data_IF_653483822057
#
_entry.id   IF_653483822057
#
_cell.length_a   1.000
_cell.length_b   1.000
_cell.length_c   1.000
_cell.angle_alpha   90.00
_cell.angle_beta   90.00
_cell.angle_gamma   90.00
#
_symmetry.space_group_name_H-M   'P 1'
#
loop_
_entity.id
_entity.type
_entity.pdbx_description
1 polymer ?
#
# COMPACT_ATOMS: atom_id res chain seq x y z
N UNK A 1 -26.07 -35.80 25.73
CA UNK A 1 -26.60 -35.02 27.17
C UNK A 1 -25.75 -34.16 26.49
N UNK A 2 -24.24 -33.89 26.11
CA UNK A 2 -23.81 -32.63 25.42
C UNK A 2 -24.45 -32.25 24.37
N UNK A 3 -24.62 -33.17 23.59
CA UNK A 3 -25.17 -32.84 22.11
C UNK A 3 -26.80 -32.36 21.82
N UNK A 4 -27.50 -32.61 22.88
CA UNK A 4 -28.43 -31.90 22.71
C UNK A 4 -28.85 -30.39 23.51
N UNK A 5 -27.71 -30.00 24.56
CA UNK A 5 -27.28 -28.24 24.68
C UNK A 5 -26.51 -27.48 23.28
N UNK A 6 -25.99 -28.41 22.62
CA UNK A 6 -25.66 -27.62 21.29
C UNK A 6 -26.51 -27.26 20.00
N UNK A 7 -27.71 -28.13 19.98
CA UNK A 7 -29.03 -28.28 19.09
C UNK A 7 -29.85 -27.12 19.57
N UNK A 8 -30.02 -27.00 21.09
CA UNK A 8 -30.69 -25.67 21.40
C UNK A 8 -30.06 -24.36 21.71
N UNK A 9 -29.21 -24.01 21.51
CA UNK A 9 -28.54 -22.55 21.21
C UNK A 9 -28.67 -22.67 19.61
N UNK A 10 -30.01 -21.81 19.00
CA UNK A 10 -30.11 -20.90 17.89
C UNK A 10 -28.80 -19.58 18.65
N UNK A 11 -27.87 -19.78 18.08
CA UNK A 11 -26.84 -19.11 18.15
C UNK A 11 -27.12 -17.70 16.79
N UNK A 12 -28.25 -17.13 17.27
CA UNK A 12 -28.41 -15.74 16.11
C UNK A 12 -27.20 -15.27 16.19
N UNK A 13 -26.25 -15.38 14.76
CA UNK A 13 -25.29 -15.02 14.06
C UNK A 13 -25.71 -13.53 14.63
N UNK A 14 -24.91 -13.08 15.57
CA UNK A 14 -24.42 -12.26 16.13
C UNK A 14 -23.85 -11.16 15.43
N UNK A 15 -24.51 -10.54 14.43
CA UNK A 15 -24.16 -9.46 13.19
C UNK A 15 -23.40 -8.78 14.06
N UNK A 16 -21.87 -8.76 13.64
CA UNK A 16 -20.47 -7.87 14.19
C UNK A 16 -21.24 -5.99 13.84
N UNK A 17 -21.73 -5.81 15.02
CA UNK A 17 -22.49 -4.15 14.96
C UNK A 17 -21.24 -3.04 14.14
N UNK A 18 -19.87 -3.94 14.41
CA UNK A 18 -18.45 -2.82 13.95
C UNK A 18 -17.64 -3.92 12.78
N UNK A 19 -17.47 -3.16 12.23
CA UNK A 19 -16.54 -3.48 11.28
C UNK A 19 -14.92 -3.84 11.45
N UNK A 20 -14.20 -5.06 11.86
CA UNK A 20 -12.92 -5.07 12.25
C UNK A 20 -11.80 -3.89 11.02
N UNK A 21 -11.33 -3.53 11.74
CA UNK A 21 -10.49 -2.18 11.08
C UNK A 21 -8.96 -3.19 10.45
N UNK A 22 -8.36 -2.92 9.39
CA UNK A 22 -7.42 -3.45 8.67
C UNK A 22 -6.46 -2.23 8.32
N UNK A 23 -5.28 -2.65 8.00
CA UNK A 23 -4.16 -1.53 6.89
C UNK A 23 -3.54 -2.56 5.88
N UNK A 24 -3.21 -1.90 4.96
CA UNK A 24 -3.16 -2.70 4.01
C UNK A 24 -1.63 -2.03 3.20
N UNK A 25 -0.86 -2.95 3.23
CA UNK A 25 0.80 -2.51 3.23
C UNK A 25 1.04 -3.03 1.66
N UNK A 26 1.71 -2.58 0.63
CA UNK A 26 1.68 -2.86 -0.85
C UNK A 26 3.28 -2.32 -0.67
N UNK A 27 4.19 -3.75 -0.92
CA UNK A 27 5.58 -3.65 -1.31
C UNK A 27 5.88 -3.16 -2.62
N UNK A 28 6.39 -2.02 -2.66
CA UNK A 28 7.06 -1.97 -4.27
C UNK A 28 8.46 -1.98 -4.45
N UNK A 29 9.15 -3.39 -5.03
CA UNK A 29 10.63 -3.83 -4.87
C UNK A 29 11.32 -2.90 -5.85
N UNK A 30 11.39 -1.82 -6.44
CA UNK A 30 11.63 -1.37 -7.57
C UNK A 30 12.53 -0.38 -7.27
N UNK A 31 13.89 0.21 -7.21
CA UNK A 31 14.81 1.35 -7.26
C UNK A 31 15.27 1.68 -9.00
N UNK A 32 15.91 3.16 -8.91
CA UNK A 32 16.16 3.75 -9.95
C UNK A 32 17.92 3.27 -9.67
N UNK A 33 18.20 2.62 -8.81
CA UNK A 33 19.77 2.37 -8.17
C UNK A 33 19.72 1.92 -6.55
N UNK A 34 20.59 1.32 -6.49
CA UNK A 34 20.77 0.85 -5.02
C UNK A 34 21.59 1.52 -3.80
N UNK A 35 20.67 2.09 -3.20
CA UNK A 35 21.17 2.69 -1.91
C UNK A 35 21.63 1.75 -0.49
N UNK A 36 23.06 2.11 -0.44
CA UNK A 36 24.14 1.60 0.56
C UNK A 36 23.22 1.36 1.94
N UNK A 37 22.91 2.49 1.79
CA UNK A 37 21.96 2.26 4.07
C UNK A 37 20.62 1.75 3.58
N UNK A 38 20.08 1.49 2.70
CA UNK A 38 18.60 1.25 2.91
C UNK A 38 18.79 -0.61 2.92
N UNK A 39 18.16 -1.01 4.26
CA UNK A 39 18.14 -2.13 4.62
C UNK A 39 17.03 -2.49 3.93
N UNK A 40 15.91 -1.88 3.05
CA UNK A 40 14.99 -2.55 2.42
C UNK A 40 15.00 -4.07 0.78
N UNK A 41 14.35 -4.68 1.00
CA UNK A 41 14.21 -5.80 -0.16
C UNK A 41 13.67 -4.28 -1.37
N UNK A 42 15.31 -4.57 -2.03
CA UNK A 42 14.60 -4.19 -3.32
C UNK A 42 15.73 -4.46 -4.82
N UNK A 43 14.76 -4.41 -5.85
CA UNK A 43 16.00 -4.44 -7.30
C UNK A 43 16.12 -2.94 -7.93
N UNK A 44 17.13 -3.08 -8.55
CA UNK A 44 17.29 -1.96 -9.72
C UNK A 44 16.65 -2.33 -11.10
N UNK A 45 16.12 -1.18 -11.62
CA UNK A 45 14.87 -1.74 -12.79
C UNK A 45 13.51 -1.73 -12.31
N UNK A 46 12.73 -2.48 -13.73
CA UNK A 46 11.33 -2.40 -13.40
C UNK A 46 10.63 -4.07 -14.45
N UNK A 47 9.81 -4.15 -14.02
CA UNK A 47 9.10 -5.20 -14.55
C UNK A 47 7.80 -4.31 -15.33
N UNK A 48 7.33 -4.66 -16.66
CA UNK A 48 6.89 -4.07 -17.82
C UNK A 48 5.37 -4.26 -17.29
N UNK A 49 5.21 -5.54 -16.81
CA UNK A 49 3.66 -6.07 -16.61
C UNK A 49 3.59 -5.76 -15.22
N UNK A 50 4.19 -5.17 -14.33
CA UNK A 50 3.75 -4.94 -12.51
C UNK A 50 2.74 -4.50 -12.20
N UNK A 51 1.86 -3.37 -13.14
CA UNK A 51 0.41 -3.64 -12.71
C UNK A 51 -0.73 -4.54 -12.74
N UNK A 52 -0.66 -5.37 -13.89
CA UNK A 52 -1.08 -6.50 -14.10
C UNK A 52 -0.92 -7.94 -13.41
N UNK A 53 -0.01 -7.46 -12.78
CA UNK A 53 0.30 -8.67 -11.75
C UNK A 53 0.04 -8.33 -9.92
N UNK A 54 -0.07 -6.96 -10.03
CA UNK A 54 -0.80 -6.52 -8.77
C UNK A 54 -1.79 -6.96 -8.80
N UNK A 55 -2.45 -6.51 -10.05
CA UNK A 55 -3.64 -6.88 -10.27
C UNK A 55 -4.11 -8.12 -9.86
N UNK A 56 -3.67 -9.28 -10.80
CA UNK A 56 -3.48 -11.09 -10.12
C UNK A 56 -3.74 -11.12 -9.03
N UNK A 57 -2.66 -10.85 -8.46
CA UNK A 57 -2.09 -10.85 -7.12
C UNK A 57 -3.19 -10.67 -6.28
N UNK A 58 -3.56 -9.21 -6.30
CA UNK A 58 -5.16 -8.90 -5.88
C UNK A 58 -6.60 -10.14 -6.08
N UNK A 59 -6.44 -9.93 -7.27
CA UNK A 59 -7.09 -11.32 -7.37
C UNK A 59 -7.50 -12.84 -6.81
N UNK A 60 -6.91 -12.60 -6.68
CA UNK A 60 -6.20 -14.39 -5.62
C UNK A 60 -6.41 -14.09 -4.57
N UNK A 61 -6.52 -13.43 -3.67
CA UNK A 61 -7.57 -13.22 -2.63
C UNK A 61 -9.31 -13.51 -3.11
N UNK A 62 -9.32 -14.64 -2.42
CA UNK A 62 -10.93 -14.97 -2.06
C UNK A 62 -11.45 -14.84 -0.73
N UNK A 63 -10.66 -13.93 -0.19
CA UNK A 63 -11.20 -13.57 1.59
C UNK A 63 -12.20 -12.61 0.83
N UNK A 64 -13.92 -12.63 1.95
CA UNK A 64 -14.70 -11.82 2.14
C UNK A 64 -14.52 -10.49 2.61
N UNK A 65 -14.25 -9.60 2.41
CA UNK A 65 -13.62 -8.25 3.17
C UNK A 65 -14.93 -7.71 3.62
N UNK A 66 -16.22 -7.87 3.41
CA UNK A 66 -17.54 -7.09 4.08
C UNK A 66 -17.13 -6.86 5.37
N UNK A 67 -16.86 -7.93 6.18
CA UNK A 67 -16.39 -7.63 7.78
C UNK A 67 -15.54 -6.37 8.19
N UNK A 68 -14.77 -6.12 6.86
CA UNK A 68 -13.38 -5.32 7.81
C UNK A 68 -14.01 -3.70 7.07
N UNK A 69 -12.92 -2.60 7.32
CA UNK A 69 -12.84 -1.72 6.85
C UNK A 69 -11.36 -1.01 7.17
N UNK A 70 -10.66 -0.63 5.76
CA UNK A 70 -9.55 -0.13 5.68
C UNK A 70 -9.25 1.12 6.10
N UNK A 71 -8.38 1.50 7.07
CA UNK A 71 -8.30 2.66 7.63
C UNK A 71 -6.74 3.19 6.75
N UNK A 72 -5.93 2.11 6.32
CA UNK A 72 -4.79 3.10 5.35
C UNK A 72 -4.37 2.25 4.01
N UNK A 73 -3.96 2.53 3.74
CA UNK A 73 -3.01 1.39 2.61
C UNK A 73 -2.08 2.31 2.14
N UNK A 74 -0.59 1.63 2.13
CA UNK A 74 0.58 2.13 2.33
C UNK A 74 1.39 1.81 1.45
N UNK A 75 1.95 2.26 0.39
CA UNK A 75 2.29 1.94 -0.62
C UNK A 75 4.08 2.27 -0.10
N UNK A 76 5.20 1.18 -0.42
CA UNK A 76 6.51 1.61 0.44
C UNK A 76 7.29 0.78 0.26
N UNK A 77 8.85 0.68 0.05
CA UNK A 77 9.80 -0.41 -0.08
C UNK A 77 11.18 0.23 -0.93
N UNK A 78 10.98 -0.14 -2.05
CA UNK A 78 11.86 0.55 -3.08
C UNK A 78 11.47 2.19 -3.49
N UNK A 79 11.22 2.36 -4.38
CA UNK A 79 10.78 3.59 -4.95
C UNK A 79 9.36 3.85 -5.68
N UNK A 80 8.72 3.66 -4.69
CA UNK A 80 7.57 3.91 -5.35
C UNK A 80 7.15 5.33 -6.24
N UNK A 81 7.43 6.15 -5.71
CA UNK A 81 7.37 7.34 -6.59
C UNK A 81 8.18 6.99 -8.23
N UNK A 82 8.70 6.08 -8.41
CA UNK A 82 9.22 5.96 -9.78
C UNK A 82 7.67 5.59 -10.51
N UNK A 83 6.87 5.39 -10.22
CA UNK A 83 5.10 4.67 -11.21
C UNK A 83 4.77 6.15 -11.24
N UNK A 84 3.68 5.95 -12.51
CA UNK A 84 3.11 6.36 -12.42
C UNK A 84 1.73 6.48 -12.17
N UNK A 85 0.56 7.56 -11.83
CA UNK A 85 0.04 7.75 -11.19
C UNK A 85 -1.44 6.80 -11.14
N UNK A 86 -0.91 6.28 -12.39
CA UNK A 86 -2.33 5.17 -13.61
C UNK A 86 -2.12 3.95 -12.49
N UNK A 87 -0.76 3.65 -12.13
CA UNK A 87 -0.52 2.54 -11.76
C UNK A 87 -1.37 2.23 -10.34
N UNK A 88 -1.25 3.50 -9.76
CA UNK A 88 -1.49 3.56 -7.92
C UNK A 88 -3.25 3.55 -8.65
N UNK A 89 -3.86 4.21 -8.85
CA UNK A 89 -5.44 4.67 -9.37
C UNK A 89 -6.21 2.75 -9.70
N UNK A 90 -5.23 2.32 -10.71
CA UNK A 90 -5.60 0.70 -11.18
C UNK A 90 -5.42 -0.10 -9.65
N UNK A 91 -4.38 -0.12 -9.02
CA UNK A 91 -4.56 -0.75 -7.54
C UNK A 91 -6.03 -0.32 -6.50
N UNK A 92 -5.84 0.70 -6.54
CA UNK A 92 -6.69 1.54 -5.19
C UNK A 92 -8.12 1.01 -5.64
N UNK A 93 -8.49 1.31 -7.09
CA UNK A 93 -9.64 0.56 -7.66
C UNK A 93 -10.12 -0.56 -7.55
N UNK A 94 -9.07 -1.37 -7.62
CA UNK A 94 -9.22 -2.78 -7.52
C UNK A 94 -9.16 -3.23 -6.12
N UNK A 95 -8.23 -2.59 -5.11
CA UNK A 95 -8.62 -3.05 -3.61
C UNK A 95 -10.36 -2.49 -3.59
N UNK A 96 -10.39 -1.12 -3.80
CA UNK A 96 -12.26 -0.45 -3.89
C UNK A 96 -13.30 -1.36 -4.49
N UNK A 97 -13.00 -2.37 -5.37
CA UNK A 97 -14.13 -3.51 -5.65
C UNK A 97 -14.13 -4.66 -4.44
N UNK A 98 -13.02 -4.86 -3.92
CA UNK A 98 -12.87 -6.04 -2.99
C UNK A 98 -13.20 -5.58 -1.65
N UNK A 99 -13.14 -4.65 -1.07
CA UNK A 99 -13.22 -3.91 -0.17
C UNK A 99 -13.79 -2.68 -0.43
N UNK A 100 -14.51 -2.25 0.97
CA UNK A 100 -15.56 -0.56 0.72
C UNK A 100 -14.08 0.23 1.04
N UNK A 101 -13.78 1.44 0.91
CA UNK A 101 -12.69 2.59 1.05
C UNK A 101 -13.68 3.33 1.52
N UNK A 102 -13.44 3.83 2.94
CA UNK A 102 -13.64 5.00 3.54
C UNK A 102 -13.41 6.39 2.70
N UNK A 103 -14.48 7.21 2.52
CA UNK A 103 -14.04 8.67 1.80
C UNK A 103 -12.34 9.01 3.14
N UNK A 104 -12.56 9.01 3.76
CA UNK A 104 -11.45 9.27 5.00
C UNK A 104 -10.21 8.32 5.00
N UNK A 105 -10.12 7.32 4.42
CA UNK A 105 -9.27 6.72 4.07
C UNK A 105 -7.89 7.58 3.89
N UNK A 106 -6.76 7.13 4.66
CA UNK A 106 -5.39 7.41 4.75
C UNK A 106 -4.50 6.52 3.26
N UNK A 107 -4.25 7.37 2.32
CA UNK A 107 -3.87 6.65 0.81
C UNK A 107 -2.40 6.74 1.09
N UNK A 108 -1.05 6.85 1.31
CA UNK A 108 -0.05 6.79 1.47
C UNK A 108 0.81 6.38 0.56
N UNK A 109 1.99 7.24 0.07
CA UNK A 109 2.93 6.99 -1.01
C UNK A 109 4.55 7.66 -0.69
N UNK A 110 5.38 6.07 -0.04
CA UNK A 110 7.13 6.62 -0.06
C UNK A 110 7.45 7.37 -1.63
N UNK A 111 7.65 8.67 -1.53
CA UNK A 111 8.84 9.71 -2.45
C UNK A 111 10.03 10.11 -2.18
N UNK A 112 11.04 9.59 -3.06
CA UNK A 112 12.32 10.19 -2.57
C UNK A 112 12.16 11.62 -3.71
N UNK A 113 12.84 12.22 -2.82
CA UNK A 113 12.64 13.64 -3.52
C UNK A 113 13.25 13.55 -4.99
N UNK A 114 14.59 13.25 -4.99
CA UNK A 114 15.52 13.14 -6.66
C UNK A 114 14.41 12.10 -7.66
N UNK A 115 13.17 11.85 -7.25
CA UNK A 115 12.83 11.08 -8.62
C UNK A 115 11.25 11.91 -8.79
N UNK A 116 10.98 13.09 -7.60
CA UNK A 116 9.50 13.93 -7.83
C UNK A 116 9.85 15.04 -8.83
N UNK A 117 8.66 15.12 -9.58
CA UNK A 117 8.33 15.90 -10.55
C UNK A 117 6.78 16.59 -9.87
N UNK A 118 6.61 17.94 -9.84
CA UNK A 118 5.47 18.63 -9.40
C UNK A 118 4.33 18.12 -10.07
N UNK A 119 4.78 18.12 -11.41
CA UNK A 119 3.14 17.68 -11.93
C UNK A 119 3.11 16.46 -11.65
N UNK A 120 3.74 15.20 -10.65
CA UNK A 120 3.15 14.30 -10.39
C UNK A 120 2.59 14.27 -9.45
N UNK A 121 2.87 15.20 -8.40
CA UNK A 121 1.77 15.23 -7.43
C UNK A 121 0.41 15.41 -7.62
N UNK A 122 0.21 16.28 -8.60
CA UNK A 122 -1.51 16.12 -8.76
C UNK A 122 -2.47 15.42 -9.55
N UNK A 123 -1.50 14.12 -10.33
CA UNK A 123 -1.98 13.40 -10.48
C UNK A 123 -2.04 12.54 -9.33
N UNK A 124 -1.11 11.88 -8.55
CA UNK A 124 -0.92 11.08 -7.56
C UNK A 124 -1.97 11.26 -6.49
N UNK A 125 -2.93 12.70 -6.45
CA UNK A 125 -3.87 13.19 -5.56
C UNK A 125 -5.02 12.93 -6.45
N UNK A 126 -5.34 13.22 -7.43
CA UNK A 126 -6.34 12.43 -8.66
C UNK A 126 -6.53 10.91 -8.20
N UNK A 127 -5.25 10.08 -8.25
CA UNK A 127 -5.05 8.91 -8.37
C UNK A 127 -5.70 8.25 -6.91
N UNK A 128 -5.99 9.32 -6.03
CA UNK A 128 -6.83 8.66 -4.57
C UNK A 128 -5.59 9.09 -3.61
N UNK A 129 -4.22 9.25 -3.98
CA UNK A 129 -3.37 9.13 -2.94
C UNK A 129 -3.39 10.34 -2.15
N UNK A 130 -3.41 10.32 -0.93
CA UNK A 130 -4.08 11.81 0.29
C UNK A 130 -2.63 12.10 1.52
N UNK A 131 -1.60 11.19 1.36
CA UNK A 131 -0.19 11.80 2.05
C UNK A 131 1.27 11.14 1.34
N UNK A 132 1.45 12.33 0.93
CA UNK A 132 2.82 11.83 0.84
C UNK A 132 4.24 11.12 2.04
N UNK A 133 5.09 10.50 1.73
CA UNK A 133 6.00 10.26 2.61
C UNK A 133 7.28 11.07 2.01
N UNK A 134 7.66 11.71 2.30
CA UNK A 134 9.69 12.16 1.67
C UNK A 134 10.49 11.43 2.31
N UNK A 135 11.62 10.47 1.86
CA UNK A 135 12.28 9.54 2.46
C UNK A 135 13.61 10.82 2.38
N UNK A 136 13.80 12.18 2.97
CA UNK A 136 15.32 12.78 3.15
C UNK A 136 16.03 12.23 4.23
N UNK A 137 16.79 11.99 3.67
CA UNK A 137 18.00 11.22 4.36
C UNK A 137 19.35 11.79 5.17
N UNK A 138 19.16 13.35 4.59
CA UNK A 138 20.19 14.28 5.19
C UNK A 138 19.94 15.72 4.13
N UNK A 139 20.42 16.55 5.15
CA UNK A 139 20.29 17.86 4.88
C UNK A 139 21.29 18.64 4.19
N UNK A 140 22.46 18.16 4.45
CA UNK A 140 23.77 18.85 3.96
C UNK A 140 24.80 17.32 3.32
N UNK A 141 25.34 18.09 2.46
CA UNK A 141 26.68 17.42 1.22
C UNK A 141 27.41 16.18 2.73
N UNK A 142 27.53 16.74 3.43
CA UNK A 142 28.43 15.84 4.97
C UNK A 142 27.63 14.73 5.14
N UNK A 143 26.40 15.22 5.52
CA UNK A 143 25.17 13.62 5.58
C UNK A 143 25.15 12.65 4.94
N UNK A 144 25.20 12.78 3.56
CA UNK A 144 25.00 12.32 2.30
C UNK A 144 26.11 11.64 2.21
N UNK A 145 27.25 12.44 1.99
CA UNK A 145 28.42 11.67 1.74
C UNK A 145 28.53 10.02 3.20
N UNK A 146 28.30 10.57 4.09
CA UNK A 146 28.28 9.73 5.18
C UNK A 146 27.39 8.03 5.40
N UNK A 147 26.30 8.60 4.43
CA UNK A 147 25.37 7.65 4.45
C UNK A 147 26.08 6.10 2.95
N UNK A 148 26.96 7.47 2.22
CA UNK A 148 27.48 6.37 1.01
C UNK A 148 29.20 5.33 1.04
N UNK A 149 28.73 5.40 2.32
CA UNK A 149 30.41 5.00 3.10
C UNK A 149 30.48 3.65 3.63
N UNK A 150 29.06 3.11 3.50
CA UNK A 150 28.81 1.66 3.93
C UNK A 150 29.18 0.71 1.94
#
# INVERSE_FOLDING_TARGET
>A
MVDKILKERKMKKVKLLFKSTIYIYIHIPYCKSQCPYCAFFKQVGNREDLTDFFLRDLDSYETNFSEFEVKSIYFGGGTPSLFSASFFEKIINKIGKKISLNPSVEITIEINPNTLKTENLRELKQAGITRPSFGIQAFNKIGEKNLLKF
#
